data_IF_915912450349
#
_entry.id   IF_915912450349
#
_cell.length_a   1.000
_cell.length_b   1.000
_cell.length_c   1.000
_cell.angle_alpha   90.00
_cell.angle_beta   90.00
_cell.angle_gamma   90.00
#
_symmetry.space_group_name_H-M   'P 1'
#
loop_
_entity.id
_entity.type
_entity.pdbx_description
1 polymer ?
#
# COMPACT_ATOMS: atom_id res chain seq x y z
N UNK A 1 2.40 4.78 9.51
CA UNK A 1 3.11 4.49 8.07
C UNK A 1 5.19 4.43 8.30
N UNK A 2 4.97 3.49 7.76
CA UNK A 2 6.34 3.61 7.81
C UNK A 2 7.54 4.35 7.16
N UNK A 3 7.05 5.40 5.78
CA UNK A 3 7.95 5.61 5.06
C UNK A 3 7.27 7.05 4.58
N UNK A 4 6.38 7.06 3.75
CA UNK A 4 5.53 7.82 3.12
C UNK A 4 4.43 8.45 3.80
N UNK A 5 3.37 9.25 4.05
CA UNK A 5 2.31 9.64 4.67
C UNK A 5 2.73 9.94 5.96
N UNK A 6 4.00 10.75 6.04
CA UNK A 6 4.27 11.07 7.23
C UNK A 6 4.20 12.82 8.05
N UNK A 7 3.38 13.37 7.36
CA UNK A 7 3.15 14.69 7.12
C UNK A 7 2.80 15.31 8.54
N UNK A 8 1.77 14.48 9.43
CA UNK A 8 1.77 14.79 10.98
C UNK A 8 2.70 15.00 11.81
N UNK A 9 3.41 14.00 11.63
CA UNK A 9 4.56 13.57 12.35
C UNK A 9 5.60 14.94 11.77
N UNK A 10 5.70 15.04 10.53
CA UNK A 10 7.31 15.52 9.77
C UNK A 10 6.68 17.62 10.59
N UNK A 11 5.67 18.26 10.49
CA UNK A 11 4.92 18.95 11.13
C UNK A 11 5.56 19.02 12.80
N UNK A 12 6.01 18.39 13.23
CA UNK A 12 6.08 18.94 14.88
C UNK A 12 7.66 19.02 14.15
N UNK A 13 8.12 20.10 15.43
CA UNK A 13 9.08 20.77 15.21
C UNK A 13 10.77 19.41 15.48
N UNK A 14 10.32 18.53 16.36
CA UNK A 14 11.06 17.88 16.90
C UNK A 14 11.83 16.78 16.00
N UNK A 15 10.47 16.28 14.55
CA UNK A 15 10.89 15.39 13.71
C UNK A 15 11.19 16.15 12.38
N UNK A 16 10.47 17.70 12.32
CA UNK A 16 11.11 18.13 11.08
C UNK A 16 12.61 17.85 10.47
N UNK A 17 13.89 17.65 10.91
CA UNK A 17 15.30 17.45 10.60
C UNK A 17 14.83 16.21 9.85
N UNK A 18 13.86 14.95 10.11
CA UNK A 18 13.78 13.67 9.43
C UNK A 18 13.51 13.66 8.08
N UNK A 19 12.48 15.35 7.80
CA UNK A 19 11.83 15.09 6.12
C UNK A 19 12.91 15.14 5.53
N UNK A 20 12.63 13.91 3.78
CA UNK A 20 13.35 13.87 2.81
C UNK A 20 13.53 15.20 2.17
N UNK A 21 12.31 16.26 1.92
CA UNK A 21 12.39 17.67 1.31
C UNK A 21 11.71 18.48 2.35
N UNK A 22 12.61 19.18 3.47
CA UNK A 22 11.69 19.48 4.81
C UNK A 22 11.25 21.32 4.41
N UNK A 23 11.37 21.42 2.89
CA UNK A 23 10.98 22.72 2.72
C UNK A 23 9.51 22.29 1.80
N UNK A 24 9.37 20.94 2.01
CA UNK A 24 8.08 20.80 0.94
C UNK A 24 8.79 20.44 -0.38
N UNK A 25 7.13 19.70 -0.76
CA UNK A 25 7.73 19.14 -2.53
C UNK A 25 6.75 19.37 -3.15
N UNK A 26 6.90 19.72 -4.70
CA UNK A 26 5.84 19.98 -6.06
C UNK A 26 5.33 18.88 -6.22
N UNK A 27 4.18 18.66 -6.34
CA UNK A 27 3.58 17.16 -6.91
C UNK A 27 2.22 17.27 -7.17
N UNK A 28 2.07 17.12 -8.82
CA UNK A 28 0.63 17.53 -9.18
C UNK A 28 0.10 18.47 -9.58
N UNK A 29 1.15 20.03 -9.44
CA UNK A 29 1.24 20.93 -9.60
C UNK A 29 1.04 22.28 -8.36
N UNK A 30 1.23 21.53 -7.31
CA UNK A 30 0.98 22.17 -6.14
C UNK A 30 1.82 21.89 -4.72
N UNK A 31 2.51 22.63 -4.09
CA UNK A 31 3.57 22.50 -3.48
C UNK A 31 2.98 22.10 -1.85
N UNK A 32 3.43 20.69 -2.06
CA UNK A 32 2.90 19.90 -0.33
C UNK A 32 3.80 19.89 0.42
N UNK A 33 3.12 20.42 1.63
CA UNK A 33 3.93 19.73 2.92
C UNK A 33 5.08 18.55 3.19
N UNK A 34 5.87 18.42 3.50
CA UNK A 34 6.79 17.42 3.60
C UNK A 34 6.11 16.18 4.62
N UNK A 35 6.06 14.69 3.40
CA UNK A 35 5.27 13.60 3.84
C UNK A 35 6.49 12.62 3.86
N UNK A 36 7.41 13.10 3.66
CA UNK A 36 8.29 11.30 3.21
C UNK A 36 9.57 11.43 4.01
N UNK A 37 9.95 10.88 5.22
CA UNK A 37 10.86 10.31 5.98
C UNK A 37 12.28 10.43 5.15
N UNK A 38 13.59 10.73 5.28
CA UNK A 38 14.54 10.99 5.19
C UNK A 38 15.21 9.32 5.31
N UNK A 39 15.78 8.39 4.27
CA UNK A 39 15.66 7.02 4.44
C UNK A 39 17.18 6.88 4.70
N UNK A 40 17.92 7.65 4.65
CA UNK A 40 19.36 7.89 4.66
C UNK A 40 19.79 8.53 6.19
N UNK A 41 19.07 9.07 7.12
CA UNK A 41 18.94 9.32 8.42
C UNK A 41 18.77 8.60 9.66
N UNK A 42 19.75 8.23 10.23
CA UNK A 42 18.94 6.75 11.00
C UNK A 42 18.49 7.52 11.73
N UNK A 43 18.18 8.70 12.68
CA UNK A 43 17.39 9.06 13.46
C UNK A 43 15.57 8.25 12.93
N UNK A 44 15.66 8.32 11.59
CA UNK A 44 13.99 8.09 10.70
C UNK A 44 13.74 6.69 10.79
N UNK A 45 15.11 5.84 10.89
CA UNK A 45 14.88 4.75 10.95
C UNK A 45 14.71 4.15 12.77
N UNK A 46 15.41 5.00 13.38
CA UNK A 46 15.14 4.66 14.89
C UNK A 46 13.86 5.07 15.30
N UNK A 47 13.25 6.48 14.80
CA UNK A 47 11.63 6.91 14.67
C UNK A 47 10.61 5.26 14.76
N UNK A 48 10.60 5.11 13.64
CA UNK A 48 9.67 4.13 12.85
C UNK A 48 9.79 2.70 13.39
N UNK A 49 11.45 2.27 13.84
CA UNK A 49 11.52 0.94 14.69
C UNK A 49 11.36 1.15 16.07
N UNK A 50 10.84 2.12 16.53
CA UNK A 50 10.33 2.37 17.61
C UNK A 50 8.67 2.25 17.36
N UNK A 51 7.74 3.15 16.69
CA UNK A 51 6.65 2.99 16.39
C UNK A 51 6.09 1.19 15.75
N UNK A 52 7.06 0.43 15.61
CA UNK A 52 6.69 -1.01 15.25
C UNK A 52 6.59 -1.73 16.48
N UNK A 53 8.27 -1.76 17.44
CA UNK A 53 8.47 -2.41 18.63
C UNK A 53 7.23 -2.08 19.85
N UNK A 54 6.68 -0.46 19.65
CA UNK A 54 5.47 -0.30 20.61
C UNK A 54 4.02 -0.99 19.71
N UNK A 55 3.49 -0.77 18.53
CA UNK A 55 2.60 -1.69 18.29
C UNK A 55 2.49 -2.90 18.00
N UNK A 56 3.71 -3.35 17.15
CA UNK A 56 3.36 -5.11 17.29
C UNK A 56 3.19 -5.98 17.98
N UNK A 57 3.40 -5.63 19.35
CA UNK A 57 2.66 -6.60 20.64
C UNK A 57 1.32 -6.25 20.51
N UNK A 58 0.73 -5.54 20.20
CA UNK A 58 -0.98 -5.35 20.32
C UNK A 58 -1.49 -6.29 18.85
N UNK A 59 -0.76 -6.49 18.14
CA UNK A 59 -1.08 -7.45 17.21
C UNK A 59 -1.07 -9.08 17.39
N UNK A 60 -2.32 -9.29 17.22
CA UNK A 60 -2.19 -10.70 16.98
C UNK A 60 -2.19 -11.17 15.46
N UNK A 61 -2.26 -10.68 14.43
CA UNK A 61 -1.84 -11.29 13.06
C UNK A 61 -0.30 -11.49 12.94
N UNK A 62 -0.29 -12.86 12.44
CA UNK A 62 1.20 -13.12 11.70
C UNK A 62 1.83 -12.52 10.71
N UNK A 63 0.92 -11.80 10.18
CA UNK A 63 1.32 -10.46 9.37
C UNK A 63 0.95 -9.29 9.68
N UNK A 64 2.26 -7.87 9.06
CA UNK A 64 2.48 -6.61 9.92
C UNK A 64 2.57 -5.71 8.84
N UNK A 65 1.59 -4.80 8.51
CA UNK A 65 1.84 -4.12 7.00
C UNK A 65 2.38 -2.92 7.77
N UNK A 66 3.86 -2.95 6.70
CA UNK A 66 4.60 -1.49 7.27
C UNK A 66 4.27 -0.43 6.42
N UNK A 67 3.39 -0.65 5.31
CA UNK A 67 2.94 0.08 4.61
C UNK A 67 4.00 0.79 3.50
N UNK A 68 5.08 1.67 3.30
CA UNK A 68 5.50 1.68 2.63
C UNK A 68 5.38 2.68 0.99
N UNK A 69 3.83 3.38 0.61
CA UNK A 69 3.65 3.21 -0.47
C UNK A 69 3.35 5.11 -0.15
N UNK A 70 3.78 5.65 -1.52
CA UNK A 70 4.00 6.82 -2.28
C UNK A 70 5.27 7.84 -1.50
N UNK A 71 6.12 7.22 -1.34
CA UNK A 71 7.43 7.83 -0.61
C UNK A 71 7.48 8.80 -2.17
N UNK A 72 6.62 10.34 -2.30
CA UNK A 72 6.75 10.68 -3.55
C UNK A 72 8.17 11.50 -3.39
N UNK A 73 8.79 12.02 -2.38
CA UNK A 73 10.29 13.02 -2.34
C UNK A 73 11.31 11.82 -2.40
N UNK A 74 10.98 10.97 -2.16
CA UNK A 74 12.32 10.19 -2.17
C UNK A 74 13.54 10.67 -3.28
N UNK A 75 14.33 10.83 -3.26
CA UNK A 75 15.47 10.72 -3.97
C UNK A 75 15.68 12.22 -4.68
N UNK A 76 14.53 13.24 -4.19
CA UNK A 76 14.37 14.93 -4.82
C UNK A 76 14.81 15.79 -3.77
N UNK A 77 15.29 15.10 -2.42
CA UNK A 77 15.79 16.00 -1.05
C UNK A 77 16.87 15.42 -0.81
N UNK A 78 17.29 15.41 0.79
CA UNK A 78 18.32 15.17 1.43
C UNK A 78 19.14 13.72 0.72
N UNK A 79 18.42 12.73 0.21
CA UNK A 79 18.77 10.79 -0.14
C UNK A 79 18.97 11.10 -1.46
N UNK A 80 18.85 12.28 -2.61
CA UNK A 80 19.26 12.47 -3.53
C UNK A 80 20.85 11.93 -4.09
N UNK A 81 21.90 12.64 -3.07
CA UNK A 81 23.46 11.87 -3.41
C UNK A 81 23.57 10.59 -3.13
N UNK A 82 22.83 10.03 -2.57
CA UNK A 82 22.40 8.44 -2.44
C UNK A 82 21.83 7.43 -3.47
N UNK A 83 20.60 8.14 -3.60
CA UNK A 83 20.07 7.76 -5.07
C UNK A 83 20.83 7.61 -6.39
N UNK A 84 21.51 8.91 -6.32
CA UNK A 84 22.48 8.89 -8.00
C UNK A 84 23.47 8.16 -7.82
N UNK A 85 23.84 7.25 -6.87
CA UNK A 85 25.21 6.67 -6.66
C UNK A 85 24.58 4.92 -7.02
N UNK A 86 23.50 4.99 -6.64
CA UNK A 86 23.12 3.61 -7.00
C UNK A 86 21.76 3.25 -7.41
N UNK A 87 20.33 3.89 -7.02
CA UNK A 87 18.73 4.06 -7.73
C UNK A 87 18.12 4.46 -6.84
N UNK A 88 17.07 5.28 -7.26
CA UNK A 88 15.53 5.47 -5.75
C UNK A 88 14.92 4.09 -5.51
N UNK A 89 15.11 2.89 -6.32
CA UNK A 89 14.33 2.06 -5.83
C UNK A 89 15.41 0.98 -5.21
N UNK A 90 17.04 1.35 -5.44
CA UNK A 90 17.64 0.56 -4.19
C UNK A 90 17.99 1.03 -2.95
N UNK A 91 17.73 2.51 -2.97
CA UNK A 91 17.84 3.21 -1.51
C UNK A 91 16.59 2.83 -0.60
N UNK A 92 15.19 2.61 -1.45
CA UNK A 92 13.83 2.21 -1.29
C UNK A 92 14.14 1.10 -0.34
N UNK A 93 14.72 -0.41 -1.14
CA UNK A 93 14.71 -1.32 -0.95
C UNK A 93 15.43 -1.67 0.26
N UNK A 94 16.65 -0.91 0.65
CA UNK A 94 17.83 -0.93 1.77
C UNK A 94 16.83 -0.51 3.09
N UNK A 95 15.86 0.69 3.05
CA UNK A 95 16.09 0.76 4.17
C UNK A 95 14.52 0.18 4.70
N UNK A 96 13.34 -0.08 3.54
CA UNK A 96 12.62 -1.76 3.62
C UNK A 96 13.31 -2.71 4.28
N UNK A 97 14.43 -3.08 4.13
CA UNK A 97 14.96 -4.49 4.59
C UNK A 97 15.46 -4.24 5.80
N UNK A 98 15.45 -3.05 6.42
CA UNK A 98 15.83 -2.78 7.90
C UNK A 98 14.62 -2.67 8.31
N UNK A 99 14.35 -2.21 8.09
CA UNK A 99 12.50 -2.45 9.01
C UNK A 99 11.32 -3.66 8.99
N UNK A 100 12.20 -4.61 7.92
CA UNK A 100 11.52 -5.95 7.96
C UNK A 100 12.47 -6.54 9.12
N UNK A 101 13.44 -6.25 9.04
CA UNK A 101 13.67 -7.02 10.08
C UNK A 101 13.55 -6.73 11.27
N UNK A 102 13.34 -5.24 11.68
CA UNK A 102 12.67 -5.12 13.02
C UNK A 102 11.18 -6.01 13.33
N UNK A 103 10.59 -6.59 12.14
CA UNK A 103 8.98 -6.79 12.14
C UNK A 103 9.34 -8.32 12.28
N UNK A 104 10.33 -9.13 11.88
CA UNK A 104 11.02 -10.83 11.75
C UNK A 104 11.16 -10.99 13.00
N UNK A 105 12.21 -9.85 14.10
CA UNK A 105 12.42 -10.25 15.35
C UNK A 105 10.85 -10.54 16.48
N UNK A 106 9.65 -10.17 15.95
CA UNK A 106 8.51 -10.37 16.50
C UNK A 106 8.21 -11.97 15.87
N UNK A 107 8.79 -12.33 15.28
CA UNK A 107 8.25 -13.78 14.53
C UNK A 107 6.77 -12.59 13.98
N UNK A 108 6.88 -12.24 13.07
CA UNK A 108 5.90 -11.22 12.05
C UNK A 108 6.52 -11.39 10.56
N UNK A 109 5.37 -11.46 9.77
CA UNK A 109 5.77 -11.75 8.38
C UNK A 109 5.29 -10.56 7.70
N UNK A 110 6.30 -9.41 7.49
CA UNK A 110 6.58 -7.95 6.69
C UNK A 110 5.83 -7.97 5.52
N UNK A 111 4.57 -7.07 5.46
CA UNK A 111 3.33 -6.76 4.12
C UNK A 111 4.01 -5.15 3.44
N UNK A 112 4.20 -4.94 2.52
CA UNK A 112 4.26 -3.62 1.93
C UNK A 112 3.23 -3.59 0.79
N UNK A 113 2.27 -1.93 0.45
CA UNK A 113 2.06 -1.79 -0.40
C UNK A 113 3.18 -1.67 -1.48
N UNK A 114 2.61 -2.06 -2.97
CA UNK A 114 3.41 -2.36 -4.06
C UNK A 114 3.86 -1.16 -4.51
N UNK A 115 3.56 0.02 -4.82
CA UNK A 115 3.35 0.87 -6.14
C UNK A 115 4.45 1.36 -6.66
N UNK A 116 5.40 1.29 -5.46
CA UNK A 116 6.78 1.95 -6.14
C UNK A 116 7.49 0.80 -6.83
N UNK A 117 7.25 -0.78 -6.13
CA UNK A 117 8.15 -1.37 -7.07
C UNK A 117 7.73 -2.34 -8.15
N UNK A 118 6.24 -2.15 -8.61
CA UNK A 118 5.52 -3.07 -9.62
C UNK A 118 6.34 -2.36 -10.76
N UNK A 119 6.25 -0.99 -10.46
CA UNK A 119 7.10 -0.39 -12.09
C UNK A 119 8.58 -1.07 -12.16
N UNK A 120 9.02 -1.69 -11.34
CA UNK A 120 10.53 -1.94 -11.51
C UNK A 120 10.72 -3.59 -10.80
N UNK A 121 10.47 -4.48 -11.94
CA UNK A 121 10.36 -5.73 -11.78
C UNK A 121 11.06 -5.96 -11.74
N UNK A 122 13.22 -6.36 -12.33
CA UNK A 122 14.07 -6.18 -11.82
C UNK A 122 14.52 -5.91 -10.56
N UNK A 123 13.84 -4.78 -9.74
CA UNK A 123 14.23 -4.91 -8.69
C UNK A 123 13.18 -5.39 -7.65
N UNK A 124 12.30 -6.21 -7.90
CA UNK A 124 11.77 -6.68 -6.90
C UNK A 124 12.23 -8.03 -6.58
N UNK A 125 12.98 -8.86 -7.60
CA UNK A 125 13.90 -9.69 -7.33
C UNK A 125 15.05 -9.41 -6.16
N UNK A 126 15.43 -8.44 -5.48
CA UNK A 126 16.10 -7.96 -4.67
C UNK A 126 15.62 -8.01 -3.34
N UNK A 127 14.16 -8.03 -3.29
CA UNK A 127 13.15 -8.33 -1.87
C UNK A 127 13.67 -9.84 -1.14
N UNK A 128 13.76 -9.66 0.38
CA UNK A 128 13.31 -11.13 0.71
C UNK A 128 12.39 -11.69 0.39
N UNK A 129 12.34 -12.94 0.18
CA UNK A 129 11.08 -13.85 -0.16
C UNK A 129 10.04 -13.83 1.04
N UNK A 130 10.08 -13.64 2.04
CA UNK A 130 9.54 -13.94 3.42
C UNK A 130 7.81 -12.29 3.14
N UNK A 131 8.65 -11.14 2.49
CA UNK A 131 7.69 -10.14 2.19
C UNK A 131 6.78 -10.33 1.17
N UNK A 132 5.85 -10.24 1.94
CA UNK A 132 3.76 -10.20 1.14
C UNK A 132 4.04 -8.80 0.30
N UNK A 133 3.73 -8.65 -0.96
CA UNK A 133 3.37 -7.33 -1.88
C UNK A 133 2.34 -7.24 -1.87
N UNK A 134 1.80 -6.08 -1.84
CA UNK A 134 0.27 -5.44 -1.79
C UNK A 134 0.13 -4.91 -2.81
N UNK A 135 -0.10 -5.27 -4.16
CA UNK A 135 -0.28 -4.73 -5.28
C UNK A 135 -1.82 -4.23 -5.33
N UNK A 136 -1.86 -2.64 -5.36
CA UNK A 136 -2.88 -2.20 -5.33
C UNK A 136 -3.47 -1.57 -6.74
N UNK A 137 -5.09 -1.42 -6.69
CA UNK A 137 -5.20 -0.36 -7.90
C UNK A 137 -7.06 -0.11 -8.13
N UNK A 138 -7.08 1.36 -7.86
CA UNK A 138 -8.54 1.75 -7.50
C UNK A 138 -9.66 2.01 -9.05
N UNK A 139 -8.90 1.89 -10.29
CA UNK A 139 -9.70 2.25 -11.29
C UNK A 139 -9.52 0.67 -12.24
N UNK A 140 -10.49 1.41 -12.98
CA UNK A 140 -10.95 -0.15 -13.88
C UNK A 140 -10.02 -0.31 -15.15
N UNK A 141 -8.88 0.31 -15.29
CA UNK A 141 -7.86 0.35 -16.26
C UNK A 141 -6.94 -0.61 -15.79
N UNK A 142 -6.97 -0.62 -14.35
CA UNK A 142 -5.96 -1.21 -13.55
C UNK A 142 -5.60 -2.66 -13.93
N UNK A 143 -4.48 -2.82 -13.98
CA UNK A 143 -3.95 -4.01 -14.98
C UNK A 143 -3.51 -5.65 -13.90
N UNK A 144 -4.53 -5.68 -13.05
CA UNK A 144 -3.96 -6.78 -12.35
C UNK A 144 -4.00 -8.19 -12.53
N UNK A 145 -4.28 -8.20 -14.01
CA UNK A 145 -4.07 -9.67 -14.64
C UNK A 145 -2.38 -9.62 -14.50
N UNK A 146 -2.00 -9.06 -15.44
CA UNK A 146 -0.82 -8.54 -15.61
C UNK A 146 0.07 -8.78 -14.64
N UNK A 147 0.15 -7.88 -13.58
CA UNK A 147 0.87 -7.87 -12.49
C UNK A 147 0.86 -9.34 -11.41
N UNK A 148 -0.03 -9.54 -11.44
CA UNK A 148 -0.53 -11.16 -10.54
C UNK A 148 0.43 -12.37 -11.36
N UNK A 149 0.39 -12.22 -12.91
CA UNK A 149 1.39 -12.86 -13.24
C UNK A 149 2.59 -12.22 -13.43
N UNK A 150 3.12 -11.83 -13.61
CA UNK A 150 4.53 -11.04 -13.40
C UNK A 150 5.25 -11.50 -11.66
N UNK A 151 3.87 -11.37 -11.26
CA UNK A 151 4.40 -11.04 -9.21
C UNK A 151 4.74 -12.95 -9.26
N UNK A 152 3.83 -14.01 -9.92
CA UNK A 152 4.00 -15.47 -9.73
C UNK A 152 5.09 -15.93 -10.63
N UNK A 153 5.77 -15.02 -11.58
CA UNK A 153 6.85 -15.62 -12.52
C UNK A 153 8.01 -15.13 -11.50
N UNK A 154 7.95 -14.05 -10.80
CA UNK A 154 8.92 -13.76 -9.92
C UNK A 154 9.29 -14.51 -8.62
N UNK A 155 8.21 -15.66 -8.41
CA UNK A 155 7.78 -16.35 -7.05
C UNK A 155 7.83 -15.29 -5.99
N UNK A 156 7.01 -14.06 -5.73
CA UNK A 156 6.62 -13.50 -4.83
C UNK A 156 5.82 -13.78 -4.10
N UNK A 157 5.45 -13.79 -2.92
CA UNK A 157 4.05 -13.84 -2.34
C UNK A 157 2.99 -12.49 -2.29
N UNK A 158 1.86 -12.21 -2.66
CA UNK A 158 1.66 -10.97 -2.73
C UNK A 158 -0.33 -11.22 -2.69
N UNK A 159 -0.83 -10.09 -2.46
CA UNK A 159 -2.33 -10.08 -2.26
C UNK A 159 -2.79 -8.37 -3.28
N UNK A 160 -3.98 -8.88 -4.20
CA UNK A 160 -4.47 -8.03 -4.58
C UNK A 160 -5.13 -6.93 -3.80
N UNK A 161 -4.82 -5.84 -3.59
CA UNK A 161 -5.76 -4.80 -3.47
C UNK A 161 -6.83 -3.80 -4.48
N UNK A 162 -7.87 -4.55 -4.51
CA UNK A 162 -8.87 -3.65 -5.14
C UNK A 162 -9.65 -2.74 -3.41
N UNK A 163 -11.09 -2.15 -4.71
CA UNK A 163 -11.76 -0.85 -3.23
C UNK A 163 -12.77 -1.00 -3.53
N UNK A 164 -13.85 -0.91 -2.59
CA UNK A 164 -14.69 -0.26 -2.44
C UNK A 164 -15.52 1.23 -3.62
N UNK A 165 -13.76 1.62 -3.86
CA UNK A 165 -13.84 2.60 -4.72
C UNK A 165 -15.17 4.25 -4.78
N UNK A 166 -15.45 4.14 -3.31
CA UNK A 166 -16.43 4.90 -2.66
C UNK A 166 -16.04 6.43 -1.99
N UNK A 167 -14.72 6.53 -1.86
CA UNK A 167 -13.85 7.53 -1.19
C UNK A 167 -13.55 8.76 -2.29
N UNK A 168 -13.39 9.98 -2.39
CA UNK A 168 -13.34 10.97 -2.75
C UNK A 168 -14.37 10.99 -3.98
N UNK A 169 -15.75 10.79 -3.56
CA UNK A 169 -17.00 10.94 -4.14
C UNK A 169 -18.18 10.82 -3.20
N UNK A 170 -19.35 11.04 -3.77
CA UNK A 170 -20.44 11.41 -2.46
C UNK A 170 -21.36 10.25 -2.65
N UNK A 171 -20.99 9.46 -4.20
CA UNK A 171 -22.12 8.06 -3.97
C UNK A 171 -21.71 6.81 -4.05
N UNK A 172 -19.58 7.02 -4.92
CA UNK A 172 -18.80 6.28 -5.32
C UNK A 172 -18.99 5.72 -6.64
N UNK A 173 -17.50 5.59 -7.23
CA UNK A 173 -17.20 4.50 -8.48
C UNK A 173 -18.17 3.36 -8.72
N UNK A 174 -19.17 3.36 -9.10
CA UNK A 174 -19.72 1.61 -9.08
C UNK A 174 -18.27 0.73 -10.25
N UNK A 175 -18.40 1.58 -11.50
CA UNK A 175 -17.84 0.71 -12.15
C UNK A 175 -16.43 0.05 -12.12
N UNK A 176 -15.47 1.02 -11.25
CA UNK A 176 -14.07 0.77 -10.75
C UNK A 176 -14.24 0.04 -9.61
N UNK A 177 -15.06 -0.20 -8.76
CA UNK A 177 -15.69 -1.30 -7.65
C UNK A 177 -15.49 -2.54 -8.55
N UNK A 178 -16.66 -2.47 -9.30
CA UNK A 178 -17.10 -3.76 -9.77
C UNK A 178 -15.93 -4.65 -10.10
N UNK A 179 -15.66 -3.78 -11.79
CA UNK A 179 -13.88 -4.10 -12.08
C UNK A 179 -13.06 -4.31 -11.75
N UNK A 180 -12.65 -3.75 -10.69
CA UNK A 180 -11.33 -4.07 -9.83
C UNK A 180 -11.73 -4.90 -8.97
N UNK A 181 -12.63 -5.22 -8.29
CA UNK A 181 -12.99 -6.51 -7.59
C UNK A 181 -12.97 -7.96 -8.53
N UNK A 182 -13.78 -7.87 -9.49
CA UNK A 182 -13.42 -8.99 -10.41
C UNK A 182 -12.15 -9.42 -11.43
N UNK A 183 -11.22 -8.31 -11.46
CA UNK A 183 -10.57 -8.45 -12.32
C UNK A 183 -9.25 -9.09 -10.97
N UNK A 184 -9.45 -8.30 -9.71
CA UNK A 184 -8.63 -8.72 -9.01
C UNK A 184 -8.66 -10.17 -8.08
N UNK A 185 -10.22 -10.62 -8.20
CA UNK A 185 -10.54 -11.55 -7.68
C UNK A 185 -10.28 -12.83 -8.72
N UNK A 186 -10.37 -12.95 -10.00
CA UNK A 186 -10.11 -13.27 -11.21
C UNK A 186 -7.90 -13.82 -11.04
N UNK A 187 -7.42 -12.43 -11.02
CA UNK A 187 -6.14 -12.77 -11.08
C UNK A 187 -5.66 -13.26 -10.19
N UNK A 188 -5.99 -13.08 -8.40
CA UNK A 188 -5.21 -13.95 -7.90
C UNK A 188 -5.35 -15.23 -7.61
N UNK A 189 -7.06 -15.94 -7.91
CA UNK A 189 -7.29 -17.16 -8.68
C UNK A 189 -6.60 -18.18 -9.46
N UNK A 190 -6.28 -17.02 -10.40
CA UNK A 190 -5.42 -17.62 -11.43
C UNK A 190 -3.94 -17.92 -11.60
N UNK A 191 -3.61 -16.94 -10.82
CA UNK A 191 -2.00 -16.63 -10.50
C UNK A 191 -1.30 -16.93 -9.32
N UNK A 192 -2.37 -18.26 -8.42
CA UNK A 192 -1.40 -18.24 -6.89
C UNK A 192 -1.50 -17.02 -6.44
N UNK A 193 -2.38 -16.10 -6.39
CA UNK A 193 -2.09 -14.95 -4.99
C UNK A 193 -2.59 -15.69 -3.67
N UNK A 194 -2.10 -14.76 -3.04
CA UNK A 194 -2.97 -14.89 -1.36
C UNK A 194 -4.21 -15.03 -1.23
N UNK A 195 -4.47 -14.16 -2.18
CA UNK A 195 -6.21 -13.63 -1.97
C UNK A 195 -5.50 -12.33 -2.39
N UNK A 196 -7.35 -11.45 -2.41
CA UNK A 196 -7.65 -10.30 -2.20
C UNK A 196 -7.97 -9.40 -0.78
N UNK A 197 -7.48 -8.05 -0.74
CA UNK A 197 -7.33 -7.10 0.06
C UNK A 197 -8.34 -6.12 0.04
N UNK A 198 -9.39 -6.31 0.04
CA UNK A 198 -10.45 -5.36 0.03
C UNK A 198 -10.50 -4.18 0.85
N UNK A 199 -10.12 -2.79 0.24
CA UNK A 199 -9.91 -1.61 0.92
C UNK A 199 -10.88 -0.62 0.64
N UNK A 200 -11.18 0.35 1.63
CA UNK A 200 -11.79 1.55 1.81
C UNK A 200 -11.53 2.74 2.42
N UNK A 201 -10.86 3.63 1.81
CA UNK A 201 -10.35 5.10 1.59
C UNK A 201 -10.92 5.56 2.31
N UNK A 202 -10.58 6.96 3.45
CA UNK A 202 -11.12 7.88 3.51
C UNK A 202 -10.74 9.49 3.48
N UNK A 203 -10.21 9.31 1.89
CA UNK A 203 -9.59 10.70 1.45
C UNK A 203 -10.55 11.63 1.10
N UNK A 204 -9.73 13.29 0.76
CA UNK A 204 -10.72 14.10 1.25
C UNK A 204 -11.28 14.64 2.00
N UNK A 205 -11.17 14.16 3.14
CA UNK A 205 -11.98 14.65 4.36
C UNK A 205 -13.53 13.30 4.13
N UNK A 206 -13.39 12.23 3.92
CA UNK A 206 -14.33 10.94 4.00
C UNK A 206 -15.82 11.51 3.67
N UNK A 207 -16.04 12.28 2.33
CA UNK A 207 -17.17 12.81 1.92
C UNK A 207 -18.59 11.52 1.92
N UNK A 208 -18.08 10.60 1.35
CA UNK A 208 -18.99 9.27 1.24
C UNK A 208 -19.51 8.71 2.77
N UNK A 209 -21.16 8.18 3.09
CA UNK A 209 -21.59 7.80 4.40
C UNK A 209 -20.77 6.20 3.84
N UNK A 210 -20.94 5.36 5.37
CA UNK A 210 -20.23 4.30 5.12
C UNK A 210 -21.46 2.88 3.81
N UNK A 211 -22.38 3.41 4.13
CA UNK A 211 -23.80 2.74 3.78
C UNK A 211 -23.46 2.67 2.19
N UNK A 212 -22.42 3.82 1.51
CA UNK A 212 -22.15 3.62 -0.03
C UNK A 212 -21.16 2.61 -0.34
N UNK A 213 -19.99 2.13 0.77
CA UNK A 213 -19.19 1.16 0.48
C UNK A 213 -19.78 -0.25 1.04
N UNK A 214 -20.91 -0.40 0.85
CA UNK A 214 -21.40 -2.27 1.88
C UNK A 214 -21.67 -2.90 -0.05
N UNK A 215 -21.83 -2.32 -0.66
CA UNK A 215 -21.55 -3.27 -1.93
C UNK A 215 -20.54 -3.76 -2.29
N UNK A 216 -19.50 -2.55 -2.12
CA UNK A 216 -18.22 -3.58 -2.56
C UNK A 216 -17.71 -4.49 -1.01
N UNK A 217 -18.40 -4.45 0.07
CA UNK A 217 -17.66 -5.23 0.98
C UNK A 217 -18.69 -6.34 0.55
N UNK A 218 -19.45 -6.54 0.42
CA UNK A 218 -20.52 -7.68 -0.08
C UNK A 218 -20.20 -8.25 -1.16
N UNK A 219 -19.49 -7.50 -2.17
CA UNK A 219 -19.20 -7.92 -3.69
C UNK A 219 -17.80 -8.86 -3.44
N UNK A 220 -17.09 -7.88 -2.95
CA UNK A 220 -15.48 -8.56 -2.89
C UNK A 220 -15.75 -9.60 -1.45
N UNK A 221 -16.68 -10.15 -0.76
CA UNK A 221 -16.48 -10.96 0.12
C UNK A 221 -17.19 -12.28 -0.45
N UNK A 222 -18.38 -12.18 -1.35
CA UNK A 222 -18.57 -13.22 -2.24
C UNK A 222 -17.67 -13.73 -2.84
N UNK A 223 -17.37 -13.04 -4.33
CA UNK A 223 -16.17 -13.08 -4.93
C UNK A 223 -15.09 -13.80 -4.55
N UNK A 224 -14.49 -13.71 -3.10
CA UNK A 224 -13.10 -14.14 -2.42
C UNK A 224 -13.48 -15.75 -1.78
N UNK A 225 -15.00 -16.04 -1.60
CA UNK A 225 -15.38 -17.28 -0.89
C UNK A 225 -15.97 -18.21 -1.80
N UNK A 226 -16.66 -17.55 -2.57
CA UNK A 226 -17.43 -18.49 -3.72
C UNK A 226 -17.83 -17.85 -5.34
N UNK A 227 -18.53 -17.67 -5.71
CA UNK A 227 -18.89 -17.45 -7.30
C UNK A 227 -19.97 -16.66 -7.00
N UNK A 228 -20.21 -15.40 -8.00
CA UNK A 228 -21.86 -14.76 -7.58
C UNK A 228 -21.48 -13.45 -8.61
N UNK A 229 -22.45 -12.89 -9.05
CA UNK A 229 -22.55 -12.03 -10.07
C UNK A 229 -22.95 -11.08 -8.77
N UNK A 230 -22.72 -9.20 -9.22
CA UNK A 230 -23.60 -8.12 -9.00
C UNK A 230 -24.39 -8.19 -8.72
N UNK A 231 -25.79 -8.68 -9.03
CA UNK A 231 -27.29 -8.19 -8.75
C UNK A 231 -27.18 -9.37 -7.95
N UNK A 232 -26.13 -10.40 -7.60
CA UNK A 232 -26.61 -10.96 -6.44
C UNK A 232 -26.53 -10.71 -5.48
N UNK A 233 -24.88 -9.83 -5.09
CA UNK A 233 -24.50 -8.65 -4.05
C UNK A 233 -25.69 -7.51 -4.02
N UNK A 234 -26.52 -7.11 -4.99
CA UNK A 234 -27.59 -6.15 -4.58
C UNK A 234 -28.86 -6.55 -3.47
N UNK A 235 -29.22 -7.80 -4.14
CA UNK A 235 -29.86 -8.70 -3.14
C UNK A 235 -29.80 -9.19 -1.67
N UNK A 236 -28.39 -8.74 -1.35
CA UNK A 236 -27.87 -9.38 0.02
C UNK A 236 -27.92 -7.81 0.28
N UNK A 237 -27.60 -6.95 -0.17
CA UNK A 237 -27.57 -5.50 0.48
C UNK A 237 -29.01 -5.24 0.60
N UNK A 238 -30.33 -5.70 -0.01
CA UNK A 238 -31.25 -4.88 0.18
C UNK A 238 -31.74 -5.90 1.77
N UNK A 239 -31.90 -7.18 1.92
CA UNK A 239 -31.91 -7.74 3.16
C UNK A 239 -31.20 -6.96 4.48
N UNK A 240 -30.50 -5.99 4.36
CA UNK A 240 -29.69 -5.44 5.57
C UNK A 240 -30.32 -4.15 5.87
#
# INVERSE_FOLDING_TARGET
NGFGHMSDWLALDKFKELAECPDGFEIWGSKRPPSTLDPTNPKSFELVKQMYEEMIPFTKSKYFNMNFDEPYELGHGKSKQECLKTSTEDVYIEYLEKLANVVRKYNKTPMIWGDVLVKHPDKISKLSKDIVFIDWGYNKAYDFVNHAKMLEELKVKYLLAPGTSTWSSITGRFIDMKETIENSTYASKKYHGLGILLTDWGDMGHLQYLPSSYLGFIYGAMLSWSSGTIEDAEKYLAII
#
